data_IF_953825309383
#
_entry.id   IF_953825309383
#
_cell.length_a   1.000
_cell.length_b   1.000
_cell.length_c   1.000
_cell.angle_alpha   90.00
_cell.angle_beta   90.00
_cell.angle_gamma   90.00
#
_symmetry.space_group_name_H-M   'P 1'
#
loop_
_entity.id
_entity.type
_entity.pdbx_description
1 polymer ?
#
# COMPACT_ATOMS: atom_id res chain seq x y z
N UNK A 1 32.01 19.69 -14.96
CA UNK A 1 31.94 18.66 -15.50
C UNK A 1 31.95 17.48 -14.68
N UNK A 2 30.47 17.58 -14.49
CA UNK A 2 29.91 15.89 -14.76
C UNK A 2 30.10 14.72 -13.83
N UNK A 3 29.32 14.54 -12.57
CA UNK A 3 28.80 13.25 -12.10
C UNK A 3 27.64 13.34 -12.07
N UNK A 4 26.54 13.22 -12.62
CA UNK A 4 25.85 12.52 -11.78
C UNK A 4 25.35 11.05 -12.06
N UNK A 5 25.01 10.96 -10.89
CA UNK A 5 23.87 9.43 -10.37
C UNK A 5 24.84 9.49 -9.02
N UNK A 6 23.46 9.18 -8.46
CA UNK A 6 23.06 8.68 -7.15
C UNK A 6 22.08 9.65 -6.24
N UNK A 7 20.85 10.49 -6.48
CA UNK A 7 19.89 10.18 -5.88
C UNK A 7 19.67 8.81 -5.66
N UNK A 8 20.09 8.40 -4.35
CA UNK A 8 19.84 6.91 -4.34
C UNK A 8 18.06 7.56 -4.07
N UNK A 9 17.13 6.62 -4.31
CA UNK A 9 15.45 7.37 -4.15
C UNK A 9 15.29 6.97 -2.98
N UNK A 10 15.26 8.20 -2.30
CA UNK A 10 14.69 8.72 -1.14
C UNK A 10 12.89 8.05 -1.28
N UNK A 11 12.37 6.63 -0.99
CA UNK A 11 11.71 6.07 -0.44
C UNK A 11 10.16 6.77 -0.76
N UNK A 12 10.00 7.58 -2.22
CA UNK A 12 9.10 7.81 -2.68
C UNK A 12 7.75 6.33 -2.83
N UNK A 13 8.05 5.56 -2.44
CA UNK A 13 6.75 4.11 -2.65
C UNK A 13 6.22 4.18 -0.61
N UNK A 14 5.15 5.10 -0.66
CA UNK A 14 3.81 4.96 0.35
C UNK A 14 3.29 3.55 -0.12
N UNK A 15 3.92 2.34 0.62
CA UNK A 15 3.37 1.27 1.26
C UNK A 15 2.21 1.34 1.97
N UNK A 16 1.48 1.00 2.24
CA UNK A 16 0.10 0.76 3.23
C UNK A 16 0.47 -0.51 3.90
N UNK A 17 0.13 -0.43 5.35
CA UNK A 17 0.26 -1.24 6.50
C UNK A 17 -0.91 -1.84 7.09
N UNK A 18 -1.24 -2.81 7.36
CA UNK A 18 -2.38 -3.66 7.44
C UNK A 18 -2.52 -4.92 8.29
N UNK A 19 -3.14 -4.76 9.33
CA UNK A 19 -3.23 -6.27 10.34
C UNK A 19 -4.03 -6.94 10.04
N UNK A 20 -3.76 -8.35 10.10
CA UNK A 20 -4.38 -9.51 9.79
C UNK A 20 -4.02 -10.69 11.13
N UNK A 21 -5.27 -11.58 11.08
CA UNK A 21 -4.63 -13.13 12.07
C UNK A 21 -4.30 -14.12 11.70
N UNK A 22 -4.24 -13.65 10.46
CA UNK A 22 -3.56 -15.01 9.48
C UNK A 22 -1.96 -14.68 8.86
N UNK A 23 -1.20 -15.01 9.01
CA UNK A 23 0.32 -14.72 8.03
C UNK A 23 -0.10 -14.70 6.79
N UNK A 24 1.06 -13.94 5.51
CA UNK A 24 0.56 -14.24 4.41
C UNK A 24 2.07 -14.19 3.82
N UNK A 25 2.06 -14.73 2.67
CA UNK A 25 3.53 -15.05 2.25
C UNK A 25 3.74 -13.50 1.77
N UNK A 26 4.87 -13.09 1.47
CA UNK A 26 6.12 -12.03 0.67
C UNK A 26 5.86 -12.67 -0.27
N UNK A 27 5.59 -11.77 -1.46
CA UNK A 27 5.09 -11.67 -2.89
C UNK A 27 3.44 -11.63 -3.84
N UNK A 28 2.78 -12.41 -2.33
CA UNK A 28 1.30 -12.96 -2.48
C UNK A 28 1.28 -11.31 -3.28
N UNK A 29 -0.14 -11.46 -4.20
CA UNK A 29 -0.97 -10.19 -4.79
C UNK A 29 -2.48 -10.40 -3.78
N UNK A 30 -2.98 -9.55 -2.98
CA UNK A 30 -4.01 -9.07 -2.40
C UNK A 30 -4.91 -7.94 -3.23
N UNK A 31 -6.51 -8.15 -3.05
CA UNK A 31 -7.02 -7.09 -3.74
C UNK A 31 -7.11 -6.19 -2.02
N UNK A 32 -6.35 -4.95 -2.29
CA UNK A 32 -7.52 -3.94 -1.38
C UNK A 32 -8.71 -3.26 -1.95
N UNK A 33 -9.73 -3.83 -1.35
CA UNK A 33 -10.63 -2.88 -1.33
C UNK A 33 -11.36 -1.24 0.02
N UNK A 34 -11.28 -0.79 -0.20
CA UNK A 34 -11.33 0.61 0.59
C UNK A 34 -12.91 1.41 0.12
N UNK A 35 -13.88 0.58 1.15
CA UNK A 35 -15.02 0.94 1.71
C UNK A 35 -15.70 2.38 1.98
N UNK A 36 -15.35 3.24 1.63
CA UNK A 36 -16.09 4.52 1.65
C UNK A 36 -17.54 4.57 0.94
N UNK A 37 -18.40 5.64 1.92
CA UNK A 37 -20.12 5.71 1.36
C UNK A 37 -19.38 6.51 0.43
N UNK A 38 -19.44 6.31 -1.04
CA UNK A 38 -19.49 7.83 -1.84
C UNK A 38 -20.16 7.65 -3.08
N UNK A 39 -20.16 8.34 -3.57
CA UNK A 39 -21.01 8.26 -5.22
C UNK A 39 -20.55 7.55 -6.06
N UNK A 40 -19.15 7.26 -5.90
CA UNK A 40 -18.12 6.68 -6.85
C UNK A 40 -18.14 5.46 -7.06
N UNK A 41 -18.67 4.83 -5.90
CA UNK A 41 -18.24 3.50 -5.19
C UNK A 41 -16.85 3.17 -4.61
N UNK A 42 -16.56 1.80 -4.57
CA UNK A 42 -15.77 1.36 -3.29
C UNK A 42 -14.47 1.29 -4.75
N UNK A 43 -13.04 2.02 -3.93
CA UNK A 43 -11.83 1.19 -4.34
C UNK A 43 -11.31 0.13 -4.47
N UNK A 44 -11.17 -0.66 -5.53
CA UNK A 44 -10.32 -1.83 -5.45
C UNK A 44 -8.89 -1.17 -6.62
N UNK A 45 -7.59 -2.02 -5.54
CA UNK A 45 -6.56 -1.82 -6.30
C UNK A 45 -5.85 -3.30 -5.98
N UNK A 46 -4.83 -3.76 -6.57
CA UNK A 46 -4.24 -4.79 -6.62
C UNK A 46 -2.64 -4.67 -5.65
N UNK A 47 -2.13 -5.09 -4.78
CA UNK A 47 -1.59 -4.94 -3.92
C UNK A 47 -0.47 -5.92 -3.43
N UNK A 48 0.95 -6.07 -3.25
CA UNK A 48 1.60 -7.19 -3.41
C UNK A 48 2.32 -7.02 -1.68
N UNK A 49 2.35 -8.10 -1.41
CA UNK A 49 2.92 -8.04 0.18
C UNK A 49 4.37 -8.44 0.24
N UNK A 50 4.87 -7.31 0.36
CA UNK A 50 6.44 -6.87 0.85
C UNK A 50 7.17 -7.78 1.76
N UNK A 51 6.11 -7.49 3.11
CA UNK A 51 6.63 -8.23 4.00
C UNK A 51 5.41 -7.91 5.37
N UNK A 52 5.69 -9.36 5.75
CA UNK A 52 4.80 -10.10 7.04
C UNK A 52 5.44 -10.32 8.19
N UNK A 53 4.84 -9.30 9.52
CA UNK A 53 5.71 -9.47 10.52
C UNK A 53 4.49 -10.23 11.49
N UNK A 54 4.90 -11.06 12.32
CA UNK A 54 4.24 -11.14 13.37
C UNK A 54 4.31 -10.22 14.87
N UNK A 55 3.58 -10.25 14.97
CA UNK A 55 3.24 -8.82 16.21
C UNK A 55 2.68 -9.75 18.10
N UNK A 56 1.76 -10.52 17.62
CA UNK A 56 1.65 -11.04 18.25
C UNK A 56 1.05 -12.49 18.50
N UNK A 57 0.73 -13.72 19.67
CA UNK A 57 0.09 -14.95 19.35
C UNK A 57 -0.79 -15.28 18.06
N UNK A 58 -1.92 -13.75 17.64
CA UNK A 58 -2.61 -13.92 16.86
C UNK A 58 -2.49 -12.50 15.88
N UNK A 59 -2.09 -11.77 15.89
CA UNK A 59 -1.03 -10.49 14.89
C UNK A 59 -0.42 -10.66 14.03
N UNK A 60 -0.64 -10.42 12.94
CA UNK A 60 0.71 -9.91 11.84
C UNK A 60 0.57 -8.25 11.29
N UNK A 61 1.37 -7.70 10.70
CA UNK A 61 1.52 -6.60 10.02
C UNK A 61 2.12 -7.17 9.22
N UNK A 62 1.42 -6.60 7.78
CA UNK A 62 1.70 -6.66 6.33
C UNK A 62 1.56 -5.33 5.76
N UNK A 63 3.02 -5.51 5.34
CA UNK A 63 3.80 -4.05 4.48
C UNK A 63 3.06 -4.54 2.95
N UNK A 64 2.73 -3.60 2.17
CA UNK A 64 2.02 -3.40 1.21
C UNK A 64 2.63 -2.52 0.15
N UNK A 65 3.07 -3.10 -1.18
CA UNK A 65 2.98 -1.74 -1.90
C UNK A 65 1.64 -1.99 -2.97
N UNK A 66 1.24 -0.99 -3.97
CA UNK A 66 0.40 -0.80 -4.97
C UNK A 66 1.40 -1.64 -6.14
N UNK A 67 1.05 -3.00 -6.61
CA UNK A 67 1.04 -3.33 -7.59
C UNK A 67 0.78 -2.87 -9.58
N UNK A 68 0.22 -1.65 -9.51
CA UNK A 68 -0.73 -1.29 -10.39
C UNK A 68 0.22 0.16 -10.68
N UNK A 69 0.46 0.54 -11.78
CA UNK A 69 0.91 2.01 -11.94
C UNK A 69 -0.57 2.86 -11.99
N UNK A 70 -1.89 2.78 -11.82
CA UNK A 70 -3.32 3.60 -11.75
C UNK A 70 -2.86 4.59 -10.71
N UNK A 71 -2.38 5.78 -11.64
CA UNK A 71 -1.71 6.62 -10.16
C UNK A 71 -2.83 7.44 -10.05
N UNK A 72 -4.19 7.11 -10.57
CA UNK A 72 -5.41 8.00 -10.97
C UNK A 72 -6.32 7.42 -9.39
N UNK A 73 -6.46 6.01 -9.10
CA UNK A 73 -6.53 5.34 -7.98
C UNK A 73 -5.37 5.55 -7.14
N UNK A 74 -4.32 5.51 -7.01
CA UNK A 74 -3.63 5.68 -5.65
C UNK A 74 -4.03 7.25 -5.42
N UNK A 75 -4.09 8.47 -6.41
CA UNK A 75 -4.23 9.60 -5.82
C UNK A 75 -5.52 9.98 -5.37
N UNK A 76 -6.42 9.02 -5.74
CA UNK A 76 -7.83 9.15 -4.98
C UNK A 76 -7.80 8.66 -3.81
N UNK A 77 -7.05 7.62 -2.95
CA UNK A 77 -6.40 6.89 -2.12
C UNK A 77 -6.06 8.10 -1.09
N UNK A 78 -4.73 9.00 -1.75
CA UNK A 78 -4.08 9.95 -1.16
C UNK A 78 -5.10 10.92 -0.54
N UNK A 79 -6.14 11.43 -1.54
CA UNK A 79 -6.69 12.72 -1.71
C UNK A 79 -7.56 11.97 -0.33
N UNK A 80 -8.23 11.14 -0.08
CA UNK A 80 -9.52 10.47 0.58
C UNK A 80 -8.27 10.41 2.34
N UNK A 81 -7.24 10.26 2.36
CA UNK A 81 -6.36 10.29 3.65
C UNK A 81 -6.13 11.38 4.16
N UNK A 82 -6.19 11.93 2.88
CA UNK A 82 -5.86 13.76 3.39
C UNK A 82 -6.85 14.74 3.88
N UNK A 83 -8.37 14.02 3.33
CA UNK A 83 -9.54 14.90 4.13
C UNK A 83 -9.58 14.17 5.77
N UNK A 84 -9.24 13.23 5.85
CA UNK A 84 -9.32 12.22 7.09
C UNK A 84 -8.28 12.70 8.14
N UNK A 85 -7.59 13.49 8.10
CA UNK A 85 -6.45 14.70 8.67
C UNK A 85 -6.65 15.81 9.07
#
# INVERSE_FOLDING_TARGET
>A
MADQSLRIAENILKGLLHRTDFPVEPGTVLELKLGTISLSGGIQIPVKVIRCEKISEAEYDLYLNYTERDFNKIQEIEDLIRDLS
#
